data_IF_163518520160
#
_entry.id   IF_163518520160
#
_cell.length_a   1.000
_cell.length_b   1.000
_cell.length_c   1.000
_cell.angle_alpha   90.00
_cell.angle_beta   90.00
_cell.angle_gamma   90.00
#
_symmetry.space_group_name_H-M   'P 1'
#
loop_
_entity.id
_entity.type
_entity.pdbx_description
1 polymer ?
#
# COMPACT_ATOMS: atom_id res chain seq x y z
N UNK A 1 -5.57 27.92 37.37
CA UNK A 1 -5.70 26.69 36.79
C UNK A 1 -6.48 25.81 36.08
N UNK A 2 -7.85 26.24 36.35
CA UNK A 2 -8.94 25.20 35.34
C UNK A 2 -9.13 25.50 34.22
N UNK A 3 -8.86 26.99 34.04
CA UNK A 3 -8.35 27.82 32.78
C UNK A 3 -7.31 27.05 31.47
N UNK A 4 -6.16 26.83 32.62
CA UNK A 4 -4.92 26.61 31.92
C UNK A 4 -5.08 25.32 31.37
N UNK A 5 -5.61 24.56 32.25
CA UNK A 5 -5.68 23.11 32.19
C UNK A 5 -6.48 22.83 31.00
N UNK A 6 -7.74 23.09 31.05
CA UNK A 6 -8.54 23.35 29.78
C UNK A 6 -8.20 23.78 28.43
N UNK A 7 -7.21 25.17 28.28
CA UNK A 7 -6.69 25.18 27.25
C UNK A 7 -5.57 24.52 26.49
N UNK A 8 -4.72 23.69 28.15
CA UNK A 8 -3.48 22.68 27.38
C UNK A 8 -4.23 21.41 26.88
N UNK A 9 -5.48 20.75 27.70
CA UNK A 9 -6.48 19.39 26.89
C UNK A 9 -6.81 20.25 25.21
N UNK A 10 -7.48 20.76 24.94
CA UNK A 10 -7.94 21.41 23.76
C UNK A 10 -6.57 21.86 23.22
N UNK A 11 -5.82 22.35 23.32
CA UNK A 11 -4.37 22.67 21.81
C UNK A 11 -4.27 20.99 22.32
N UNK A 12 -3.57 19.94 22.76
CA UNK A 12 -4.07 18.59 22.86
C UNK A 12 -5.11 17.96 21.95
N UNK A 13 -5.69 17.96 21.99
CA UNK A 13 -6.96 17.25 21.33
C UNK A 13 -6.46 18.05 19.74
N UNK A 14 -6.22 19.49 19.33
CA UNK A 14 -6.39 19.55 18.49
C UNK A 14 -5.23 19.15 17.65
N UNK A 15 -4.10 18.86 18.48
CA UNK A 15 -2.62 18.53 18.11
C UNK A 15 -2.93 16.81 17.08
N UNK A 16 -3.91 16.11 18.09
CA UNK A 16 -3.86 14.88 17.95
C UNK A 16 -4.82 14.90 16.49
N UNK A 17 -5.92 15.77 16.18
CA UNK A 17 -7.17 15.62 14.77
C UNK A 17 -5.99 15.59 13.71
N UNK A 18 -5.03 16.65 13.87
CA UNK A 18 -4.49 17.13 13.07
C UNK A 18 -3.30 16.47 11.85
N UNK A 19 -2.93 15.70 13.65
CA UNK A 19 -1.79 14.26 13.05
C UNK A 19 -2.61 13.27 12.65
N UNK A 20 -3.88 12.46 13.34
CA UNK A 20 -4.39 11.91 12.42
C UNK A 20 -5.17 12.01 11.14
N UNK A 21 -5.39 13.32 11.38
CA UNK A 21 -5.32 13.83 9.43
C UNK A 21 -4.17 13.98 8.64
N UNK A 22 -3.33 14.23 8.97
CA UNK A 22 -1.67 13.75 8.04
C UNK A 22 -1.49 12.18 8.00
N UNK A 23 -1.78 11.56 9.03
CA UNK A 23 -1.56 10.09 8.77
C UNK A 23 -2.68 9.84 8.39
N UNK A 24 -3.63 9.61 8.11
CA UNK A 24 -4.72 9.03 7.16
C UNK A 24 -4.84 9.04 5.52
N UNK A 25 -4.65 10.85 5.84
CA UNK A 25 -4.49 11.12 3.98
C UNK A 25 -3.53 10.44 3.41
N UNK A 26 -2.17 10.55 4.01
CA UNK A 26 -0.62 9.72 4.05
C UNK A 26 -0.93 8.66 3.40
N UNK A 27 -1.26 8.07 4.07
CA UNK A 27 -1.42 6.62 4.01
C UNK A 27 -2.42 6.00 2.86
N UNK A 28 -3.45 7.46 2.55
CA UNK A 28 -4.18 7.09 1.16
C UNK A 28 -3.35 7.40 0.25
N UNK A 29 -2.92 8.12 0.10
CA UNK A 29 -1.60 9.12 -0.72
C UNK A 29 -0.61 7.67 -1.41
N UNK A 30 0.11 7.03 -0.59
CA UNK A 30 0.88 5.82 -0.57
C UNK A 30 -0.17 4.90 -1.26
N UNK A 31 -1.10 4.64 -0.88
CA UNK A 31 -1.74 3.25 -1.52
C UNK A 31 -2.29 3.59 -2.75
N UNK A 32 -2.59 4.73 -2.85
CA UNK A 32 -3.01 5.08 -4.46
C UNK A 32 -1.75 4.87 -5.26
N UNK A 33 -0.67 5.54 -4.98
CA UNK A 33 0.50 5.87 -5.45
C UNK A 33 0.88 4.31 -5.90
N UNK A 34 1.07 3.22 -4.90
CA UNK A 34 1.46 1.73 -5.53
C UNK A 34 0.18 1.20 -6.16
N UNK A 35 -0.56 1.53 -6.38
CA UNK A 35 -1.66 0.66 -6.81
C UNK A 35 -1.98 1.31 -8.17
N UNK A 36 -1.54 2.69 -8.57
CA UNK A 36 -1.23 3.38 -9.79
C UNK A 36 0.35 2.89 -10.53
N UNK A 37 1.12 2.40 -9.65
CA UNK A 37 2.37 2.28 -10.66
C UNK A 37 2.42 0.83 -10.34
N UNK A 38 2.09 0.01 -9.23
CA UNK A 38 2.06 -1.52 -9.86
C UNK A 38 1.13 -1.65 -10.97
N UNK A 39 0.04 -1.10 -11.04
CA UNK A 39 -0.98 -1.87 -12.47
C UNK A 39 -0.14 -1.08 -13.63
N UNK A 40 0.49 -0.62 -13.65
CA UNK A 40 1.52 0.24 -14.77
C UNK A 40 2.55 -0.81 -14.86
N UNK A 41 3.44 -1.25 -13.96
CA UNK A 41 4.34 -2.33 -13.69
C UNK A 41 3.89 -3.64 -14.80
N UNK A 42 2.30 -4.29 -14.38
CA UNK A 42 2.06 -5.56 -14.50
C UNK A 42 1.84 -5.39 -15.99
N UNK A 43 1.02 -4.08 -16.50
CA UNK A 43 0.93 -3.63 -18.26
C UNK A 43 2.36 -3.73 -18.95
N UNK A 44 3.58 -3.11 -18.51
CA UNK A 44 4.72 -3.16 -18.81
C UNK A 44 5.15 -4.79 -19.12
N UNK A 45 4.71 -5.56 -17.79
CA UNK A 45 5.40 -6.88 -18.51
C UNK A 45 4.29 -7.59 -19.07
N UNK A 46 2.99 -7.40 -19.16
CA UNK A 46 2.18 -7.91 -20.40
C UNK A 46 2.96 -7.46 -21.44
N UNK A 47 3.00 -6.35 -21.64
CA UNK A 47 4.38 -5.59 -23.03
C UNK A 47 5.10 -6.58 -22.91
N UNK A 48 6.11 -7.24 -22.04
CA UNK A 48 7.36 -8.11 -22.50
C UNK A 48 6.97 -9.40 -22.34
N UNK A 49 5.66 -10.06 -22.25
CA UNK A 49 4.86 -11.06 -22.34
C UNK A 49 4.69 -11.22 -24.04
N UNK A 50 4.15 -10.23 -24.67
CA UNK A 50 4.12 -10.25 -26.11
C UNK A 50 4.76 -9.84 -26.91
N UNK A 51 6.15 -9.37 -26.53
CA UNK A 51 7.36 -8.73 -27.46
C UNK A 51 8.30 -9.96 -27.28
N UNK A 52 8.47 -10.89 -26.64
CA UNK A 52 9.72 -11.79 -26.06
C UNK A 52 8.99 -12.91 -26.74
N UNK A 53 8.39 -13.29 -27.22
CA UNK A 53 7.39 -14.29 -27.84
C UNK A 53 8.47 -14.59 -29.10
N UNK A 54 8.45 -15.85 -29.48
CA UNK A 54 9.53 -16.43 -30.52
C UNK A 54 9.06 -15.94 -32.04
N UNK A 55 7.90 -15.82 -31.77
CA UNK A 55 7.40 -14.95 -32.93
C UNK A 55 7.53 -13.53 -33.76
N UNK A 56 7.93 -12.90 -32.52
CA UNK A 56 7.93 -11.08 -32.32
C UNK A 56 9.62 -10.86 -32.43
N UNK A 57 10.50 -11.66 -31.93
CA UNK A 57 11.99 -11.39 -31.79
C UNK A 57 13.23 -11.75 -32.71
N UNK A 58 13.31 -11.12 -34.02
CA UNK A 58 14.13 -12.02 -34.53
C UNK A 58 15.81 -11.11 -34.43
N UNK A 59 15.57 -10.59 -32.92
CA UNK A 59 17.22 -9.93 -32.93
C UNK A 59 17.47 -10.00 -30.88
N UNK A 60 16.83 -10.85 -30.38
CA UNK A 60 17.10 -10.91 -29.18
C UNK A 60 17.28 -12.77 -29.13
N UNK A 61 18.58 -13.68 -28.47
CA UNK A 61 18.68 -14.82 -27.87
C UNK A 61 17.38 -15.02 -27.23
N UNK A 62 17.37 -16.87 -27.74
CA UNK A 62 16.33 -17.27 -27.55
C UNK A 62 16.54 -17.61 -26.16
N UNK A 63 17.26 -18.00 -25.13
CA UNK A 63 17.56 -17.58 -24.20
C UNK A 63 17.48 -16.91 -23.30
N UNK A 64 17.92 -15.96 -23.70
CA UNK A 64 17.65 -14.51 -23.00
C UNK A 64 16.29 -13.82 -23.45
N UNK A 65 15.88 -14.20 -24.32
CA UNK A 65 14.47 -14.00 -23.84
C UNK A 65 13.46 -14.59 -23.40
N UNK A 66 13.72 -15.62 -22.75
CA UNK A 66 13.13 -16.87 -21.87
C UNK A 66 13.25 -16.20 -20.42
N UNK A 67 14.62 -16.24 -20.25
CA UNK A 67 14.95 -15.51 -18.74
C UNK A 67 15.01 -14.06 -18.74
N UNK A 68 14.06 -14.02 -19.69
CA UNK A 68 13.31 -12.54 -19.02
C UNK A 68 11.79 -12.89 -19.02
N UNK A 69 11.93 -13.43 -19.35
CA UNK A 69 10.23 -14.11 -19.46
C UNK A 69 9.88 -15.16 -18.20
N UNK A 70 10.90 -15.53 -17.60
CA UNK A 70 10.98 -16.23 -16.26
C UNK A 70 11.09 -15.37 -15.08
N UNK A 71 11.85 -13.97 -15.21
CA UNK A 71 12.27 -13.23 -14.38
C UNK A 71 10.77 -12.12 -14.49
N UNK A 72 10.32 -12.07 -15.67
CA UNK A 72 9.01 -11.38 -15.26
C UNK A 72 7.82 -12.44 -14.60
N UNK A 73 7.36 -13.43 -14.81
CA UNK A 73 6.59 -14.23 -13.43
C UNK A 73 6.66 -14.23 -12.74
N UNK A 74 8.11 -14.39 -12.24
CA UNK A 74 8.50 -14.40 -10.96
C UNK A 74 8.05 -13.04 -10.30
N UNK A 75 8.53 -11.76 -10.58
CA UNK A 75 8.42 -10.36 -10.43
C UNK A 75 6.51 -10.24 -10.45
N UNK A 76 5.79 -11.19 -11.51
CA UNK A 76 4.50 -10.55 -11.01
C UNK A 76 3.60 -12.04 -9.87
N UNK A 77 4.51 -12.70 -9.58
CA UNK A 77 4.14 -13.44 -8.38
C UNK A 77 4.22 -12.43 -6.72
N UNK A 78 5.70 -12.06 -6.84
CA UNK A 78 5.99 -11.02 -5.87
C UNK A 78 5.26 -10.19 -5.83
N UNK A 79 4.99 -9.34 -6.43
CA UNK A 79 3.75 -8.17 -6.41
C UNK A 79 2.36 -9.17 -6.01
N UNK A 80 2.05 -9.97 -6.35
CA UNK A 80 0.50 -10.35 -6.20
C UNK A 80 0.78 -10.71 -4.07
N UNK A 81 2.31 -11.19 -4.00
CA UNK A 81 1.73 -11.14 -2.58
C UNK A 81 2.28 -10.57 -1.62
N UNK A 82 2.61 -8.79 -2.34
CA UNK A 82 2.92 -7.67 -1.42
C UNK A 82 1.79 -7.46 -1.39
N UNK A 83 0.85 -7.21 -2.27
CA UNK A 83 -0.84 -6.54 -2.40
C UNK A 83 -1.20 -7.13 -1.40
N UNK A 84 -1.76 -8.23 -1.81
CA UNK A 84 -2.22 -8.99 -0.71
C UNK A 84 -2.16 -8.89 0.85
N UNK A 85 -0.26 -8.80 0.80
CA UNK A 85 -0.10 -8.59 2.24
C UNK A 85 -0.74 -7.03 3.33
N UNK A 86 -0.56 -5.76 1.86
CA UNK A 86 -0.67 -4.86 2.17
C UNK A 86 -2.43 -4.36 2.49
N UNK A 87 -3.22 -5.36 1.39
CA UNK A 87 -4.63 -5.55 1.60
C UNK A 87 -5.46 -5.55 2.89
N UNK A 88 -4.44 -7.11 3.09
CA UNK A 88 -5.29 -7.83 4.55
C UNK A 88 -4.41 -6.62 6.06
N UNK A 89 -3.56 -5.85 5.75
CA UNK A 89 -3.09 -4.73 6.82
C UNK A 89 -4.16 -4.15 7.09
N UNK A 90 -4.12 -3.43 5.81
CA UNK A 90 -5.14 -2.13 5.64
C UNK A 90 -6.33 -2.20 6.11
N UNK A 91 -7.21 -4.07 5.44
CA UNK A 91 -8.66 -4.34 6.59
C UNK A 91 -8.02 -4.39 8.04
N UNK A 92 -7.45 -4.70 8.47
CA UNK A 92 -6.99 -5.29 9.87
C UNK A 92 -7.00 -3.72 10.42
N UNK A 93 -6.04 -2.91 10.01
CA UNK A 93 -6.18 -1.60 10.86
C UNK A 93 -7.55 -1.06 10.35
N UNK A 94 -8.88 -1.67 9.99
CA UNK A 94 -9.80 -0.50 10.04
C UNK A 94 -10.97 -1.27 11.12
N UNK A 95 -10.16 -2.67 11.04
CA UNK A 95 -11.23 -3.53 12.38
C UNK A 95 -10.50 -3.40 13.76
N UNK A 96 -9.68 -2.80 14.05
CA UNK A 96 -8.36 -2.56 15.11
C UNK A 96 -8.96 -1.40 15.20
N UNK A 97 -9.10 0.11 14.29
CA UNK A 97 -9.54 1.26 15.17
C UNK A 97 -10.62 1.63 15.25
N UNK A 98 -11.87 0.19 14.98
CA UNK A 98 -12.98 0.31 15.72
C UNK A 98 -12.99 -0.22 16.92
N UNK A 99 -11.88 -1.19 17.41
CA UNK A 99 -11.79 -1.54 18.79
C UNK A 99 -11.22 -0.74 19.67
N UNK A 100 -10.16 0.05 19.24
CA UNK A 100 -9.43 1.44 19.71
C UNK A 100 -10.20 2.29 20.24
N UNK A 101 -11.64 2.61 19.28
CA UNK A 101 -12.60 3.52 19.74
C UNK A 101 -14.09 3.28 20.47
N UNK A 102 -13.66 2.14 20.63
CA UNK A 102 -14.76 1.47 21.42
C UNK A 102 -14.06 1.08 22.99
N UNK A 103 -14.05 -0.58 23.35
CA UNK A 103 -13.75 -0.47 24.69
C UNK A 103 -12.40 -0.61 25.49
N UNK A 104 -11.41 -0.52 24.06
CA UNK A 104 -9.84 -0.20 24.15
C UNK A 104 -9.62 1.24 24.59
N UNK A 105 -11.28 2.01 24.46
CA UNK A 105 -10.68 3.29 24.28
C UNK A 105 -10.33 4.24 25.68
N UNK A 106 -10.78 3.69 26.70
CA UNK A 106 -9.94 3.85 28.47
C UNK A 106 -10.50 2.45 28.89
N UNK A 107 -9.61 2.83 29.86
CA UNK A 107 -9.86 1.36 31.27
C UNK A 107 -11.17 1.91 31.98
N UNK A 108 -12.21 2.24 31.61
CA UNK A 108 -13.35 2.25 31.92
C UNK A 108 -14.64 1.95 30.93
N UNK A 109 -14.02 1.94 29.81
CA UNK A 109 -15.21 1.42 29.11
C UNK A 109 -14.49 -0.20 28.10
#
# INVERSE_FOLDING_TARGET
MKTLMKNTISSFLLLSVLMAEDITSGLKQLDSTYKETNQQTLKNLDEIFSTTSPSANDKMGEEDALNIKKAAIALRGDLALLKANFEANELFFISEDVIFKTYMSSPEL
#
